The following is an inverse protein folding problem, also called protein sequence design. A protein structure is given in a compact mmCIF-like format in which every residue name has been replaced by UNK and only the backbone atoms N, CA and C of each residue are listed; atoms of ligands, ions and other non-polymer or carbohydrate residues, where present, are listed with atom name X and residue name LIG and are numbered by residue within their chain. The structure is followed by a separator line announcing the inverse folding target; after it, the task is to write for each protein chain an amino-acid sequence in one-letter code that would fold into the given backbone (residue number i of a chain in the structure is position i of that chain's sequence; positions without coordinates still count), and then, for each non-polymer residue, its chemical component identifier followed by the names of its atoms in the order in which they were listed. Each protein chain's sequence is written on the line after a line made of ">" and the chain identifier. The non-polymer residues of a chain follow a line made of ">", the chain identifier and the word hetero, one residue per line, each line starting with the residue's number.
data_IF_446778031922
#
_entry.id   IF_446778031922
#
_cell.length_a   1.000
_cell.length_b   1.000
_cell.length_c   1.000
_cell.angle_alpha   90.00
_cell.angle_beta   90.00
_cell.angle_gamma   90.00
#
_symmetry.space_group_name_H-M   'P 1'
#
loop_
_entity.id
_entity.type
_entity.pdbx_description
1 polymer ?
#
# COMPACT_ATOMS: atom_id res chain seq x y z
N UNK A 1 -7.88 23.32 -38.69
CA UNK A 1 -8.21 22.10 -39.84
C UNK A 1 -8.45 20.92 -38.85
N UNK A 2 -9.10 20.16 -38.43
CA UNK A 2 -9.89 19.06 -38.08
C UNK A 2 -9.36 17.95 -38.78
N UNK A 3 -7.76 17.37 -38.60
CA UNK A 3 -7.42 16.29 -39.43
C UNK A 3 -8.45 15.22 -38.87
N UNK A 4 -9.47 14.66 -39.67
CA UNK A 4 -10.28 13.41 -39.55
C UNK A 4 -8.94 12.23 -40.06
N UNK A 5 -8.76 11.38 -39.07
CA UNK A 5 -8.15 10.38 -39.97
C UNK A 5 -8.84 8.93 -39.21
N UNK A 6 -8.23 8.20 -40.93
CA UNK A 6 -9.20 6.90 -40.95
C UNK A 6 -7.97 6.34 -41.21
N UNK A 7 -8.39 4.72 -40.50
CA UNK A 7 -7.39 3.49 -41.04
C UNK A 7 -8.23 2.43 -41.33
N UNK A 8 -7.36 1.62 -42.15
CA UNK A 8 -8.32 0.07 -42.95
C UNK A 8 -8.68 -0.42 -42.20
N UNK A 9 -9.62 -0.73 -42.06
CA UNK A 9 -10.10 -1.99 -41.24
C UNK A 9 -10.76 -3.26 -41.80
N UNK A 10 -11.59 -3.87 -41.61
CA UNK A 10 -11.87 -6.07 -42.28
C UNK A 10 -12.91 -5.05 -42.87
N UNK A 11 -13.95 -4.05 -43.14
CA UNK A 11 -14.89 -4.12 -43.48
C UNK A 11 -14.83 -2.42 -44.15
N UNK A 12 -13.84 -1.67 -44.59
CA UNK A 12 -13.29 -0.49 -45.12
C UNK A 12 -12.26 0.33 -44.48
N UNK A 13 -12.84 2.13 -44.60
CA UNK A 13 -12.47 2.83 -43.94
C UNK A 13 -12.78 3.14 -42.82
N UNK A 14 -12.50 3.39 -41.64
CA UNK A 14 -12.86 3.21 -40.37
C UNK A 14 -12.16 4.67 -39.72
N UNK A 15 -13.61 5.29 -39.82
CA UNK A 15 -12.86 6.60 -38.69
C UNK A 15 -12.22 6.40 -37.71
N UNK A 16 -10.67 7.17 -36.93
CA UNK A 16 -10.54 6.57 -35.68
C UNK A 16 -10.55 8.36 -34.75
N UNK A 17 -11.49 7.68 -33.76
CA UNK A 17 -11.78 8.68 -32.38
C UNK A 17 -10.43 8.39 -31.55
N UNK A 18 -9.83 9.51 -31.03
CA UNK A 18 -9.34 9.03 -29.66
C UNK A 18 -9.75 7.65 -29.00
N UNK A 19 -8.11 7.02 -28.24
CA UNK A 19 -7.08 7.31 -28.52
C UNK A 19 -6.57 6.74 -29.90
N UNK A 20 -7.34 6.05 -30.66
CA UNK A 20 -6.88 5.32 -31.83
C UNK A 20 -6.36 6.17 -33.00
N UNK A 21 -6.11 7.86 -32.88
CA UNK A 21 -5.84 8.49 -33.42
C UNK A 21 -4.36 8.81 -33.22
N UNK A 22 -3.92 8.41 -31.65
CA UNK A 22 -2.63 8.49 -31.88
C UNK A 22 -1.76 7.27 -31.94
N UNK A 23 -2.81 6.20 -30.85
CA UNK A 23 -2.38 4.80 -30.81
C UNK A 23 -2.48 3.88 -32.37
N UNK A 24 -2.84 4.04 -33.38
CA UNK A 24 -3.48 3.66 -34.57
C UNK A 24 -4.55 2.55 -34.17
N UNK A 25 -5.29 1.79 -35.15
CA UNK A 25 -6.17 0.65 -34.83
C UNK A 25 -5.35 -0.32 -33.74
N UNK A 26 -6.76 -0.71 -33.05
CA UNK A 26 -6.42 -1.93 -32.33
C UNK A 26 -6.91 -2.62 -32.86
N UNK A 27 -5.70 -3.48 -33.61
CA UNK A 27 -5.95 -4.58 -34.35
C UNK A 27 -5.58 -6.13 -33.65
N UNK A 28 -5.78 -7.24 -34.25
CA UNK A 28 -4.94 -8.41 -33.91
C UNK A 28 -3.89 -8.81 -33.14
N UNK A 29 -2.52 -8.05 -33.98
CA UNK A 29 -1.24 -7.77 -33.99
C UNK A 29 -1.06 -6.86 -32.23
N UNK A 30 -1.75 -6.25 -31.95
CA UNK A 30 -1.94 -5.35 -30.37
C UNK A 30 -2.30 -6.02 -29.60
N UNK A 31 -3.90 -6.81 -29.71
CA UNK A 31 -4.37 -7.41 -28.87
C UNK A 31 -3.46 -7.68 -27.60
N UNK A 32 -3.86 -7.11 -26.51
CA UNK A 32 -3.70 -7.71 -24.97
C UNK A 32 -2.54 -6.54 -24.89
N UNK A 33 -1.90 -5.72 -25.53
CA UNK A 33 -0.74 -5.05 -25.23
C UNK A 33 -0.88 -3.60 -24.90
N UNK A 34 -0.38 -3.10 -23.91
CA UNK A 34 -0.34 -1.86 -23.20
C UNK A 34 0.62 -0.69 -24.09
N UNK A 35 -0.27 0.54 -24.41
CA UNK A 35 0.32 1.44 -25.26
C UNK A 35 -0.01 3.02 -24.55
N UNK A 36 0.92 3.33 -24.27
CA UNK A 36 1.44 4.67 -23.14
C UNK A 36 1.24 5.70 -24.33
N UNK A 37 0.18 6.79 -24.52
CA UNK A 37 0.47 8.35 -25.03
C UNK A 37 1.38 8.99 -24.09
N UNK A 38 0.90 9.21 -22.76
CA UNK A 38 1.80 9.70 -21.73
C UNK A 38 1.55 9.19 -20.16
N UNK A 39 1.93 9.85 -19.50
CA UNK A 39 2.55 9.55 -18.27
C UNK A 39 0.83 9.01 -17.58
N UNK A 40 -0.16 9.79 -17.76
CA UNK A 40 -1.60 9.83 -17.39
C UNK A 40 -2.59 8.86 -18.17
N UNK A 41 -1.95 8.57 -19.81
CA UNK A 41 -2.60 8.01 -20.53
C UNK A 41 -2.08 6.81 -21.23
N UNK A 42 -2.47 6.05 -20.76
CA UNK A 42 -2.46 4.18 -21.10
C UNK A 42 -3.56 3.53 -21.24
N UNK A 43 -3.28 2.89 -22.84
CA UNK A 43 -4.53 2.08 -22.86
C UNK A 43 -3.79 0.72 -23.30
N UNK A 44 -5.05 -0.15 -23.49
CA UNK A 44 -4.96 -1.72 -23.87
C UNK A 44 -5.84 -2.16 -25.06
N UNK A 45 -5.22 -2.64 -25.75
CA UNK A 45 -6.15 -2.67 -27.07
C UNK A 45 -6.71 -4.54 -26.37
N UNK A 46 -8.25 -3.98 -26.61
CA UNK A 46 -8.94 -5.41 -25.64
C UNK A 46 -10.26 -5.37 -26.91
N UNK A 47 -10.70 -6.55 -27.49
CA UNK A 47 -12.08 -6.81 -28.77
C UNK A 47 -11.66 -5.50 -29.36
N UNK A 48 -10.99 -5.67 -30.39
CA UNK A 48 -10.63 -4.42 -31.03
C UNK A 48 -11.10 -2.98 -30.96
N UNK A 49 -10.83 -2.71 -29.48
CA UNK A 49 -11.03 -1.59 -28.70
C UNK A 49 -9.89 -0.80 -27.75
N UNK A 50 -9.36 0.02 -27.75
CA UNK A 50 -8.72 0.53 -27.42
C UNK A 50 -9.32 1.13 -25.41
N UNK A 51 -9.10 0.31 -24.69
CA UNK A 51 -9.56 1.12 -23.52
C UNK A 51 -8.48 1.55 -22.92
N UNK A 52 -9.22 2.51 -21.62
CA UNK A 52 -7.98 2.20 -20.51
C UNK A 52 -7.20 1.73 -19.77
N UNK A 53 -6.22 1.80 -19.50
CA UNK A 53 -4.97 0.30 -18.76
C UNK A 53 -5.25 0.99 -17.29
N UNK A 54 -5.61 -0.09 -16.53
CA UNK A 54 -6.01 -0.30 -15.09
C UNK A 54 -4.68 -1.01 -14.57
N UNK A 55 -4.82 -0.86 -12.81
CA UNK A 55 -3.56 -1.55 -12.51
C UNK A 55 -2.98 -3.07 -12.74
N UNK A 56 -4.10 -4.01 -13.00
CA UNK A 56 -3.94 -5.08 -13.54
C UNK A 56 -3.05 -5.00 -14.91
N UNK A 57 -3.33 -4.23 -15.30
CA UNK A 57 -2.67 -4.59 -16.98
C UNK A 57 -1.02 -4.04 -17.18
N UNK A 58 -0.46 -3.50 -15.91
CA UNK A 58 0.64 -3.43 -15.72
C UNK A 58 1.10 -4.20 -14.46
N UNK A 59 0.60 -4.89 -13.55
CA UNK A 59 1.21 -5.55 -12.40
C UNK A 59 0.62 -6.54 -12.56
N UNK A 60 -0.07 -7.06 -13.22
CA UNK A 60 -1.11 -8.33 -13.76
C UNK A 60 -1.90 -8.44 -12.52
N UNK A 61 -3.08 -9.56 -12.53
CA UNK A 61 -3.35 -10.09 -11.39
C UNK A 61 -3.17 -10.02 -9.86
N UNK A 62 -3.70 -10.06 -8.85
CA UNK A 62 -2.60 -10.52 -7.95
C UNK A 62 -3.21 -11.78 -7.37
N UNK A 63 -2.22 -12.88 -7.55
CA UNK A 63 -2.36 -14.30 -6.94
C UNK A 63 -1.27 -14.35 -6.05
N UNK A 64 -1.13 -15.73 -5.60
CA UNK A 64 -0.83 -16.26 -4.31
C UNK A 64 1.01 -15.55 -4.54
N UNK A 65 1.38 -15.97 -5.53
CA UNK A 65 3.06 -15.34 -5.64
C UNK A 65 3.46 -13.98 -5.92
N UNK A 66 1.91 -13.15 -5.71
CA UNK A 66 2.04 -11.84 -5.62
C UNK A 66 1.99 -11.32 -3.95
N UNK A 67 1.19 -12.39 -3.23
CA UNK A 67 0.88 -12.49 -1.90
C UNK A 67 1.72 -11.29 -0.94
N UNK A 68 1.21 -10.26 -0.62
CA UNK A 68 2.24 -9.17 0.12
C UNK A 68 2.64 -8.49 -0.32
N UNK A 69 3.04 -8.43 -1.50
CA UNK A 69 3.77 -7.65 -2.43
C UNK A 69 2.92 -6.23 -2.40
N UNK A 70 3.33 -5.08 -2.39
CA UNK A 70 3.58 -4.01 -2.56
C UNK A 70 4.18 -3.02 -3.93
N UNK A 71 3.15 -2.35 -4.67
CA UNK A 71 3.64 -1.48 -5.54
C UNK A 71 3.03 -0.14 -5.77
N UNK A 72 3.80 0.35 -6.37
CA UNK A 72 3.21 2.23 -6.37
C UNK A 72 2.91 1.99 -7.71
N UNK A 73 1.36 2.67 -7.74
CA UNK A 73 0.90 3.03 -9.06
C UNK A 73 0.38 4.39 -9.26
N UNK A 74 0.06 5.25 -10.06
CA UNK A 74 -0.19 6.26 -10.10
C UNK A 74 -0.10 6.85 -8.68
N UNK A 75 1.36 7.02 -8.14
CA UNK A 75 1.77 7.99 -6.99
C UNK A 75 0.87 7.46 -5.62
N UNK A 76 0.43 6.15 -5.91
CA UNK A 76 -0.45 5.59 -4.81
C UNK A 76 0.04 3.72 -4.37
N UNK A 77 -0.01 3.46 -3.17
CA UNK A 77 0.64 2.25 -2.85
C UNK A 77 -0.59 1.50 -2.72
N UNK A 78 -0.55 0.03 -3.40
CA UNK A 78 -1.23 -0.73 -3.47
C UNK A 78 -0.79 -2.76 -2.75
N UNK A 79 -1.11 -2.85 -1.80
CA UNK A 79 -0.57 -4.22 -1.80
C UNK A 79 -1.72 -5.48 -2.52
N UNK A 80 -1.07 -6.80 -2.56
CA UNK A 80 -1.67 -7.50 -3.26
C UNK A 80 -2.38 -8.78 -2.13
N UNK A 81 -3.74 -8.69 -2.03
CA UNK A 81 -4.36 -9.08 -0.29
C UNK A 81 -5.18 -9.86 -0.29
N UNK A 82 -5.27 -11.40 -0.24
CA UNK A 82 -6.54 -12.01 -0.57
C UNK A 82 -6.99 -11.80 -2.20
N UNK A 83 -6.12 -11.97 -2.99
CA UNK A 83 -6.48 -12.05 -4.80
C UNK A 83 -6.61 -11.35 -4.63
N UNK A 84 -6.42 -9.83 -4.38
CA UNK A 84 -6.95 -8.64 -5.17
C UNK A 84 -6.05 -7.49 -4.36
N UNK A 85 -6.11 -6.44 -5.41
CA UNK A 85 -4.66 -5.27 -5.01
C UNK A 85 -5.90 -4.18 -4.50
N UNK A 86 -5.52 -4.02 -3.15
CA UNK A 86 -5.77 -3.22 -2.49
C UNK A 86 -5.31 -1.88 -2.42
N UNK A 87 -5.24 -0.53 -1.79
CA UNK A 87 -5.21 0.75 -1.39
C UNK A 87 -4.49 0.01 0.34
N UNK A 88 -2.64 0.67 -0.24
CA UNK A 88 -2.22 0.61 1.26
C UNK A 88 -2.36 1.32 2.25
N UNK A 89 -2.32 1.08 3.28
CA UNK A 89 -2.61 2.26 4.75
C UNK A 89 -1.55 2.76 5.11
N UNK A 90 -1.44 3.75 5.39
CA UNK A 90 -0.31 4.98 5.95
C UNK A 90 0.52 3.45 6.39
N UNK A 91 0.21 2.62 7.43
CA UNK A 91 1.35 2.28 8.37
C UNK A 91 1.77 1.25 7.14
N UNK A 92 1.03 0.30 6.54
CA UNK A 92 2.04 -0.94 5.74
C UNK A 92 2.60 0.34 4.09
N UNK A 93 2.37 1.82 4.22
CA UNK A 93 3.25 2.67 3.34
C UNK A 93 4.77 2.36 3.83
N UNK A 94 4.59 2.68 5.60
CA UNK A 94 5.73 3.08 6.14
C UNK A 94 6.47 1.75 6.68
N UNK A 95 5.88 0.69 6.88
CA UNK A 95 6.71 -0.65 7.72
C UNK A 95 6.68 -1.76 6.89
N UNK A 96 5.94 -1.81 5.36
CA UNK A 96 5.57 -2.74 4.43
C UNK A 96 4.47 -3.53 5.00
N UNK A 97 4.38 -4.56 4.14
CA UNK A 97 3.24 -5.57 4.73
C UNK A 97 3.55 -6.97 6.23
N UNK A 98 2.81 -6.77 6.80
CA UNK A 98 2.64 -7.34 7.98
C UNK A 98 2.62 -9.21 7.28
N UNK A 99 3.56 -9.58 7.24
CA UNK A 99 4.09 -10.92 7.08
C UNK A 99 4.36 -11.81 7.92
N UNK A 100 3.38 -12.94 8.04
CA UNK A 100 4.03 -14.45 8.73
C UNK A 100 5.48 -14.58 9.79
N UNK A 101 6.06 -13.86 8.88
CA UNK A 101 7.74 -13.51 9.52
C UNK A 101 8.23 -12.31 10.13
N UNK A 102 7.26 -11.20 10.22
CA UNK A 102 7.11 -10.49 11.41
C UNK A 102 6.05 -10.90 12.58
N UNK A 103 5.18 -11.69 12.63
CA UNK A 103 4.23 -11.91 13.38
C UNK A 103 4.82 -11.25 15.02
N UNK A 104 4.16 -10.74 15.31
CA UNK A 104 4.40 -10.63 16.88
C UNK A 104 5.58 -9.52 17.15
N UNK A 105 6.11 -8.96 16.01
CA UNK A 105 6.80 -8.06 15.97
C UNK A 105 6.22 -6.69 16.20
N UNK A 106 7.45 -5.46 17.14
CA UNK A 106 6.30 -4.06 17.07
C UNK A 106 7.67 -3.55 16.50
N UNK A 107 6.92 -2.17 15.82
CA UNK A 107 7.26 -1.51 14.87
C UNK A 107 6.90 -0.01 15.52
N UNK A 108 7.91 1.06 15.48
CA UNK A 108 7.76 2.39 15.81
C UNK A 108 8.00 2.96 14.70
N UNK A 109 6.40 4.18 14.38
CA UNK A 109 6.30 5.56 13.68
C UNK A 109 7.43 6.73 14.36
N UNK A 110 7.40 7.56 12.87
CA UNK A 110 8.48 8.88 12.90
C UNK A 110 7.23 9.46 13.85
N UNK A 111 6.43 9.44 14.64
CA UNK A 111 5.64 10.19 15.19
C UNK A 111 5.31 9.11 17.03
N UNK A 112 6.27 8.39 17.09
CA UNK A 112 6.66 7.51 18.17
C UNK A 112 5.39 6.53 18.58
N UNK A 113 4.16 6.50 17.56
CA UNK A 113 3.24 5.65 17.90
C UNK A 113 4.01 3.86 17.42
N UNK A 114 3.37 2.69 18.27
CA UNK A 114 3.80 1.63 17.99
C UNK A 114 2.87 0.92 17.37
N UNK A 115 3.38 -0.22 16.06
CA UNK A 115 2.97 -1.17 15.90
C UNK A 115 3.12 -2.33 15.98
N UNK A 116 1.76 -3.53 16.19
CA UNK A 116 2.41 -4.85 16.55
C UNK A 116 1.74 -5.60 15.14
N UNK A 117 2.73 -6.45 14.46
CA UNK A 117 2.18 -7.07 13.42
C UNK A 117 1.46 -8.53 14.10
N UNK A 118 0.14 -8.72 13.75
CA UNK A 118 -0.66 -10.02 13.44
C UNK A 118 -1.54 -9.67 13.02
N UNK A 119 -1.85 -11.45 13.40
CA UNK A 119 -2.61 -12.00 11.83
C UNK A 119 -2.64 -11.41 10.48
N UNK A 120 -1.16 -10.87 10.02
CA UNK A 120 -0.97 -10.37 8.47
C UNK A 120 -1.27 -9.33 8.57
N UNK A 121 -1.74 -8.38 9.54
CA UNK A 121 -2.48 -6.66 9.93
C UNK A 121 -1.51 -6.32 10.71
N UNK A 122 -1.23 -4.69 10.24
CA UNK A 122 -0.75 -3.72 11.46
C UNK A 122 -1.82 -3.30 12.35
N UNK A 123 -1.55 -3.75 13.74
CA UNK A 123 -2.39 -3.19 14.70
C UNK A 123 -1.60 -2.30 15.99
N UNK A 124 -2.43 -1.37 16.16
CA UNK A 124 -1.79 0.14 17.24
C UNK A 124 -1.81 -0.85 18.55
N UNK A 125 -0.53 -0.82 18.63
CA UNK A 125 -0.36 -1.18 20.31
C UNK A 125 -0.44 -0.88 21.52
N UNK A 126 -0.92 -1.32 21.75
CA UNK A 126 -1.17 -1.36 23.83
C UNK A 126 -0.22 -0.93 24.38
N UNK A 127 -0.50 0.18 25.10
CA UNK A 127 0.85 1.24 26.11
C UNK A 127 1.39 0.01 27.09
N UNK A 128 0.50 -0.97 27.35
CA UNK A 128 1.39 -2.09 28.30
C UNK A 128 1.80 -2.86 27.93
N UNK A 129 2.34 -2.62 26.28
CA UNK A 129 2.84 -4.00 25.34
C UNK A 129 4.40 -3.36 25.07
N UNK A 130 4.07 -2.09 24.96
CA UNK A 130 4.92 -1.21 24.38
C UNK A 130 6.17 -0.85 25.62
N UNK A 131 5.62 -0.20 26.82
CA UNK A 131 6.39 -0.17 28.19
C UNK A 131 6.67 -1.49 29.02
N UNK A 132 5.60 -2.30 29.03
CA UNK A 132 6.09 -3.67 29.48
C UNK A 132 6.05 -4.00 30.88
N UNK A 133 6.60 -4.35 31.52
CA UNK A 133 6.78 -4.70 33.19
C UNK A 133 7.12 -3.31 33.48
N UNK A 134 7.17 -2.97 34.16
CA UNK A 134 8.05 -1.90 35.51
C UNK A 134 9.28 -2.76 36.39
N UNK A 135 10.42 -2.54 36.23
CA UNK A 135 11.05 -3.41 36.19
C UNK A 135 12.54 -2.38 37.14
N UNK A 136 13.46 -2.99 38.03
CA UNK A 136 14.84 -2.50 38.69
C UNK A 136 15.75 -2.38 37.43
N UNK A 137 15.61 -3.07 36.34
CA UNK A 137 16.42 -2.66 35.14
C UNK A 137 16.27 -1.35 34.31
N UNK A 138 14.97 -1.33 34.36
CA UNK A 138 14.03 -0.20 33.51
C UNK A 138 14.12 1.20 34.54
N UNK A 139 14.57 1.14 35.48
CA UNK A 139 14.15 2.59 36.59
C UNK A 139 14.88 3.42 35.98
N UNK A 140 14.14 4.39 35.81
CA UNK A 140 14.96 5.94 34.89
C UNK A 140 14.62 5.91 33.20
N UNK A 141 14.62 4.45 33.15
CA UNK A 141 14.22 4.62 31.27
C UNK A 141 13.08 5.29 30.99
N UNK A 142 13.33 6.25 29.88
CA UNK A 142 12.25 7.37 29.33
C UNK A 142 11.48 6.72 28.23
N UNK A 143 10.39 6.60 27.68
CA UNK A 143 9.83 5.95 26.69
C UNK A 143 8.83 6.91 26.08
N UNK A 144 9.03 7.41 24.67
CA UNK A 144 8.16 8.11 24.50
C UNK A 144 7.19 7.51 23.14
N UNK A 145 5.70 8.27 23.54
CA UNK A 145 4.72 7.31 23.05
C UNK A 145 3.74 8.41 22.30
N UNK A 146 3.79 9.06 21.06
CA UNK A 146 3.40 9.74 20.53
C UNK A 146 3.93 10.90 21.00
N UNK A 147 2.89 12.20 21.53
CA UNK A 147 3.72 13.09 22.18
C UNK A 147 3.51 12.94 23.89
N UNK A 148 3.47 11.50 24.50
CA UNK A 148 3.63 11.41 25.67
C UNK A 148 5.05 10.75 26.33
N UNK A 149 5.18 11.22 27.17
CA UNK A 149 6.62 10.44 27.98
C UNK A 149 6.23 9.62 28.63
N UNK A 150 6.87 8.71 29.39
CA UNK A 150 6.81 7.84 30.09
C UNK A 150 7.84 7.41 31.11
N UNK A 151 7.78 7.67 31.92
CA UNK A 151 9.10 7.03 32.84
C UNK A 151 8.82 6.12 33.64
N UNK A 152 9.71 4.95 34.05
CA UNK A 152 10.05 4.15 34.72
C UNK A 152 10.30 4.44 36.54
N UNK A 153 9.24 4.47 37.03
CA UNK A 153 9.39 4.84 38.29
C UNK A 153 8.89 3.91 39.50
N UNK A 154 10.22 3.10 40.26
CA UNK A 154 9.87 1.89 40.56
C UNK A 154 9.39 2.27 42.17
N UNK A 155 10.01 3.63 42.38
CA UNK A 155 9.55 3.66 43.94
C UNK A 155 8.37 4.86 44.55
N UNK A 156 7.74 4.96 43.48
CA UNK A 156 6.22 5.51 43.41
C UNK A 156 5.40 4.98 44.69
N UNK A 157 5.18 3.84 44.91
CA UNK A 157 4.33 3.02 44.71
C UNK A 157 4.96 2.96 46.64
N UNK A 158 5.74 2.91 46.89
CA UNK A 158 6.19 2.90 48.57
C UNK A 158 6.01 4.38 49.38
N UNK A 159 5.78 5.31 48.85
CA UNK A 159 5.45 6.34 49.97
C UNK A 159 4.18 6.47 50.31
N UNK A 160 2.95 5.41 49.87
CA UNK A 160 1.34 5.72 49.85
C UNK A 160 1.11 4.92 51.04
N UNK A 161 2.12 3.74 50.74
CA UNK A 161 1.86 2.82 52.07
C UNK A 161 2.70 2.83 53.39
N UNK A 162 3.09 3.94 53.34
CA UNK A 162 3.89 4.34 54.72
C UNK A 162 2.79 5.44 55.45
N UNK A 163 1.35 6.02 54.42
CA UNK A 163 0.79 7.31 55.24
C UNK A 163 -0.64 6.61 56.15
N UNK A 164 -0.33 5.43 55.78
CA UNK A 164 -1.81 4.37 56.99
C UNK A 164 -1.29 3.52 57.42
N UNK A 165 -0.67 3.96 58.48
CA UNK A 165 0.00 3.05 59.38
C UNK A 165 0.10 3.79 61.03
#
# INVERSE_FOLDING_TARGET
>A
VNDVRYACGDNGMVKLTYPATELGFCSPKVVGKLAEIDSANAYVCEDFLWRKAELEDYYGKCDSAKTNQIISYKNLGYICYNKSWRRTTAIEDEFGACTPKLQDSLRETKDHYYYECYYENWHKADNSLVLGNCTSEKEGLKILIGTNEYAALINALRVEDMLYS
#
